data_IF_518193678163
#
_entry.id   IF_518193678163
#
_cell.length_a   1.000
_cell.length_b   1.000
_cell.length_c   1.000
_cell.angle_alpha   90.00
_cell.angle_beta   90.00
_cell.angle_gamma   90.00
#
_symmetry.space_group_name_H-M   'P 1'
#
loop_
_entity.id
_entity.type
_entity.pdbx_description
1 polymer ?
#
# COMPACT_ATOMS: atom_id res chain seq x y z
N UNK A 1 -14.25 2.26 28.44
CA UNK A 1 -14.96 2.33 26.97
C UNK A 1 -14.01 2.48 25.90
N UNK A 2 -14.11 1.65 25.23
CA UNK A 2 -13.00 1.56 24.03
C UNK A 2 -12.81 2.65 22.99
N UNK A 3 -12.14 3.44 23.37
CA UNK A 3 -11.77 4.64 22.26
C UNK A 3 -11.44 4.58 20.61
N UNK A 4 -10.95 3.29 20.46
CA UNK A 4 -11.06 3.03 19.50
C UNK A 4 -11.32 1.81 18.53
N UNK A 5 -12.00 1.08 17.98
CA UNK A 5 -12.06 0.00 17.68
C UNK A 5 -11.77 0.24 15.93
N UNK A 6 -10.66 -0.82 15.73
CA UNK A 6 -10.12 -1.09 14.75
C UNK A 6 -10.89 -2.19 13.91
N UNK A 7 -11.04 -2.26 12.53
CA UNK A 7 -11.83 -3.20 12.20
C UNK A 7 -10.16 -3.67 10.81
N UNK A 8 -9.98 -4.90 10.79
CA UNK A 8 -8.59 -4.84 10.17
C UNK A 8 -7.37 -4.68 11.12
N UNK A 9 -6.24 -5.84 10.88
CA UNK A 9 -5.16 -6.16 11.61
C UNK A 9 -3.78 -6.02 10.48
N UNK A 10 -3.81 -5.15 9.32
CA UNK A 10 -2.98 -5.10 8.28
C UNK A 10 -2.35 -3.75 8.52
N UNK A 11 -1.34 -3.44 7.85
CA UNK A 11 0.19 -2.08 8.20
C UNK A 11 -1.03 -0.71 8.16
N UNK A 12 -2.07 -0.63 7.76
CA UNK A 12 -2.94 0.78 8.21
C UNK A 12 -3.89 0.69 9.55
N UNK A 13 -4.39 -0.33 9.88
CA UNK A 13 -5.06 -1.11 10.98
C UNK A 13 -4.06 -0.48 11.97
N UNK A 14 -2.86 -1.67 12.14
CA UNK A 14 -1.88 -1.78 13.36
C UNK A 14 -1.29 -0.22 13.61
N UNK A 15 -1.03 0.24 12.10
CA UNK A 15 -0.43 1.74 12.76
C UNK A 15 -1.44 2.81 13.13
N UNK A 16 -2.49 2.19 12.93
CA UNK A 16 -3.64 3.12 14.01
C UNK A 16 -3.96 3.00 14.98
N UNK A 17 -3.55 1.44 15.85
CA UNK A 17 -3.89 0.85 17.02
C UNK A 17 -2.89 1.56 17.79
N UNK A 18 -1.37 1.64 17.06
CA UNK A 18 0.10 2.05 18.42
C UNK A 18 -0.16 3.93 17.93
N UNK A 19 -0.50 4.42 17.03
CA UNK A 19 -0.49 5.35 17.65
C UNK A 19 -1.74 6.05 18.57
N UNK A 20 -2.92 5.25 18.50
CA UNK A 20 -3.69 5.16 19.64
C UNK A 20 -3.35 4.83 21.08
N UNK A 21 -2.62 3.75 21.05
CA UNK A 21 -2.04 2.91 22.15
C UNK A 21 -0.51 4.35 22.49
N UNK A 22 -0.14 4.90 21.96
CA UNK A 22 0.83 6.04 22.31
C UNK A 22 0.52 7.30 22.80
N UNK A 23 -1.33 7.63 21.95
CA UNK A 23 -1.92 8.39 22.70
C UNK A 23 -2.30 8.35 23.90
N UNK A 24 -3.12 7.45 24.79
CA UNK A 24 -2.95 6.84 25.65
C UNK A 24 -4.72 6.38 25.87
N UNK A 25 -5.10 6.06 24.07
CA UNK A 25 -6.53 5.53 23.91
C UNK A 25 -6.73 4.20 24.54
N UNK A 26 -7.51 3.58 24.53
CA UNK A 26 -7.86 2.17 24.60
C UNK A 26 -8.33 1.59 23.67
N UNK A 27 -7.63 0.92 22.83
CA UNK A 27 -7.46 -0.04 21.27
C UNK A 27 -8.02 -1.40 21.24
N UNK A 28 -8.56 -1.52 20.71
CA UNK A 28 -9.14 -2.64 20.26
C UNK A 28 -9.03 -3.24 18.94
N UNK A 29 -8.09 -4.13 18.05
CA UNK A 29 -7.72 -4.40 17.05
C UNK A 29 -8.86 -6.15 16.38
N UNK A 30 -9.80 -5.81 15.51
CA UNK A 30 -10.53 -6.75 14.88
C UNK A 30 -10.06 -7.85 14.03
N UNK A 31 -9.19 -8.39 13.45
CA UNK A 31 -8.77 -9.15 12.61
C UNK A 31 -9.08 -11.00 12.11
N UNK A 32 -10.02 -11.40 11.80
CA UNK A 32 -10.24 -12.47 11.39
C UNK A 32 -9.08 -13.70 11.79
N UNK A 33 -8.16 -13.34 10.99
CA UNK A 33 -7.17 -14.20 10.11
C UNK A 33 -5.51 -14.15 11.28
N UNK A 34 -5.24 -14.72 10.98
CA UNK A 34 -4.41 -15.49 11.75
C UNK A 34 -2.57 -14.50 11.86
N UNK A 35 -1.83 -14.22 12.53
CA UNK A 35 -0.87 -13.37 12.09
C UNK A 35 0.50 -14.12 11.79
N UNK A 36 1.18 -14.39 10.69
CA UNK A 36 1.02 -13.02 9.91
C UNK A 36 0.46 -13.22 8.78
N UNK A 37 -0.51 -11.53 8.56
CA UNK A 37 -1.08 -11.95 7.16
C UNK A 37 -0.35 -11.76 5.78
N UNK A 38 -0.42 -13.02 4.93
CA UNK A 38 0.30 -12.52 3.40
C UNK A 38 -0.79 -12.38 2.63
N UNK A 39 -0.64 -10.95 1.42
CA UNK A 39 -1.33 -10.39 0.93
C UNK A 39 -0.18 -9.95 -0.34
N UNK A 40 -0.70 -9.86 -1.60
CA UNK A 40 0.02 -9.33 -2.49
C UNK A 40 0.35 -7.41 -2.38
N UNK A 41 1.57 -7.32 -2.63
CA UNK A 41 2.61 -6.21 -2.30
C UNK A 41 3.36 -6.38 -3.13
N UNK A 42 3.82 -4.66 -3.75
CA UNK A 42 5.10 -4.66 -4.00
C UNK A 42 6.53 -5.11 -2.84
N UNK A 43 5.84 -4.96 -1.63
CA UNK A 43 7.23 -4.87 -0.59
C UNK A 43 8.19 -3.68 -0.72
N UNK A 44 8.32 -2.94 -1.23
CA UNK A 44 9.13 -1.68 -1.26
C UNK A 44 8.54 -0.44 -0.27
N UNK A 45 9.13 -0.42 0.72
CA UNK A 45 8.78 0.09 1.69
C UNK A 45 9.57 1.68 1.22
N UNK A 46 9.34 2.97 0.60
CA UNK A 46 9.94 3.94 0.31
C UNK A 46 10.26 4.98 1.57
N UNK A 47 11.02 5.68 1.39
CA UNK A 47 12.03 6.33 2.70
C UNK A 47 11.02 7.09 3.37
N UNK A 48 9.68 7.68 2.96
CA UNK A 48 8.53 8.15 4.08
C UNK A 48 7.94 6.90 4.70
N UNK A 49 7.85 5.61 4.28
CA UNK A 49 7.49 4.89 5.06
C UNK A 49 8.47 4.20 5.86
N UNK A 50 9.39 4.42 5.70
CA UNK A 50 11.11 3.81 6.64
C UNK A 50 10.92 4.89 7.89
N UNK A 51 10.82 6.21 7.62
CA UNK A 51 10.20 7.19 8.54
C UNK A 51 9.17 6.48 9.37
N UNK A 52 7.88 6.92 8.83
CA UNK A 52 6.96 6.27 9.73
C UNK A 52 7.00 5.18 10.38
N UNK A 53 7.59 4.25 10.28
CA UNK A 53 8.18 3.25 11.18
C UNK A 53 8.79 2.96 12.08
N UNK A 54 9.73 4.06 11.94
CA UNK A 54 10.71 4.37 13.10
C UNK A 54 10.14 5.25 13.97
N UNK A 55 9.15 6.43 13.81
CA UNK A 55 8.79 7.40 14.56
C UNK A 55 7.49 6.12 15.48
N UNK A 56 6.61 4.94 15.04
CA UNK A 56 5.96 4.11 15.58
C UNK A 56 6.97 2.94 16.68
N UNK A 57 8.20 3.34 16.31
CA UNK A 57 8.87 2.40 16.98
C UNK A 57 8.80 0.78 16.90
N UNK A 58 9.21 0.97 15.39
CA UNK A 58 9.15 -0.24 14.58
C UNK A 58 10.00 -0.57 13.87
N UNK A 59 10.87 -1.49 14.03
CA UNK A 59 12.30 -1.80 13.90
C UNK A 59 11.73 -3.29 12.57
N UNK A 60 11.70 -3.06 10.99
CA UNK A 60 11.63 -3.72 10.25
C UNK A 60 13.08 -4.44 9.59
N UNK A 61 13.06 -5.69 9.84
CA UNK A 61 14.40 -6.78 8.64
C UNK A 61 14.14 -6.48 7.44
N UNK A 62 15.21 -6.13 6.58
CA UNK A 62 14.63 -5.83 5.46
C UNK A 62 16.11 -5.76 4.26
N UNK A 63 16.08 -5.23 2.97
CA UNK A 63 16.81 -5.29 1.98
C UNK A 63 17.05 -4.05 1.44
N UNK A 64 17.84 -2.50 1.80
CA UNK A 64 18.11 -1.20 1.83
C UNK A 64 18.04 -0.61 -0.16
N UNK A 65 17.11 -0.19 -0.43
CA UNK A 65 17.33 0.15 -2.01
C UNK A 65 16.94 1.45 -2.04
N UNK A 66 18.23 2.57 -3.09
CA UNK A 66 18.49 3.67 -3.00
C UNK A 66 17.55 4.17 -4.26
N UNK A 67 17.17 4.01 -4.77
CA UNK A 67 16.09 4.63 -6.12
C UNK A 67 15.12 3.67 -6.61
N UNK A 68 14.80 4.26 -8.10
CA UNK A 68 13.86 3.51 -8.61
C UNK A 68 14.77 3.77 -9.60
N UNK A 69 14.47 2.43 -11.15
CA UNK A 69 14.79 2.11 -12.49
C UNK A 69 13.65 2.18 -12.92
N UNK A 70 13.49 2.61 -13.94
CA UNK A 70 12.28 2.14 -15.03
C UNK A 70 13.36 1.74 -16.19
N UNK A 71 12.94 0.62 -16.79
CA UNK A 71 13.21 0.10 -17.87
C UNK A 71 12.61 -0.81 -18.47
N UNK A 72 12.89 -0.27 -20.53
CA UNK A 72 11.94 -0.96 -20.98
C UNK A 72 12.22 -2.23 -21.41
N UNK A 73 11.21 -3.33 -21.02
CA UNK A 73 10.83 -4.47 -20.37
C UNK A 73 11.74 -5.51 -21.81
N UNK A 74 12.47 -4.41 -23.16
CA UNK A 74 12.06 -5.49 -24.63
C UNK A 74 13.85 -4.75 -25.02
N UNK A 75 13.56 -3.61 -24.95
CA UNK A 75 14.97 -2.69 -25.45
C UNK A 75 16.00 -2.72 -24.44
N UNK A 76 15.65 -2.72 -23.13
CA UNK A 76 17.07 -2.42 -21.50
C UNK A 76 17.21 -0.77 -21.66
N UNK A 77 16.84 0.05 -22.74
CA UNK A 77 16.49 1.53 -22.53
C UNK A 77 16.11 1.79 -20.69
N UNK A 78 16.44 2.57 -20.04
CA UNK A 78 16.59 2.55 -18.61
C UNK A 78 16.15 3.99 -18.28
N UNK A 79 16.22 4.78 -16.93
CA UNK A 79 16.28 5.84 -16.73
C UNK A 79 16.42 5.66 -15.30
N UNK A 80 17.16 5.99 -14.14
CA UNK A 80 17.36 6.02 -12.63
C UNK A 80 16.65 7.42 -12.34
N UNK A 81 16.13 6.90 -11.01
CA UNK A 81 15.89 8.02 -9.79
C UNK A 81 16.44 8.14 -8.46
N UNK A 82 17.53 8.19 -8.11
CA UNK A 82 18.28 8.39 -6.25
C UNK A 82 17.28 8.83 -5.57
N UNK A 83 17.02 8.27 -4.70
CA UNK A 83 16.16 8.96 -3.25
C UNK A 83 17.35 9.55 -3.06
N UNK A 84 16.79 11.00 -2.04
CA UNK A 84 17.55 12.03 -1.30
C UNK A 84 17.35 12.00 -0.20
N UNK A 85 16.47 11.34 0.54
CA UNK A 85 16.25 11.70 2.18
C UNK A 85 16.24 9.99 2.67
N UNK A 86 17.28 9.36 2.27
CA UNK A 86 17.41 8.29 2.86
C UNK A 86 17.04 7.25 2.09
N UNK A 87 17.99 5.67 2.22
CA UNK A 87 16.84 4.41 1.77
C UNK A 87 15.81 4.33 2.01
N UNK A 88 14.77 3.45 0.87
CA UNK A 88 13.93 2.25 0.42
C UNK A 88 13.89 1.41 1.57
N UNK A 89 13.51 0.55 1.94
CA UNK A 89 13.51 -1.04 2.51
C UNK A 89 12.63 -1.80 1.85
N UNK A 90 13.01 -3.29 1.11
CA UNK A 90 12.54 -4.23 0.60
C UNK A 90 12.18 -5.06 1.59
N UNK A 91 11.10 -5.36 2.14
CA UNK A 91 10.61 -6.64 3.34
C UNK A 91 9.46 -7.10 2.71
N UNK A 92 9.46 -8.44 2.99
CA UNK A 92 8.30 -8.88 2.60
C UNK A 92 6.68 -8.70 3.74
N UNK A 93 5.96 -8.77 2.96
CA UNK A 93 4.72 -8.25 3.47
C UNK A 93 4.36 -9.14 5.29
N UNK A 94 4.79 -10.38 5.03
CA UNK A 94 4.58 -10.88 6.44
C UNK A 94 5.23 -10.47 7.68
N UNK A 95 6.33 -9.88 7.30
CA UNK A 95 7.67 -9.64 7.96
C UNK A 95 7.41 -8.45 8.14
N UNK A 96 6.91 -7.02 7.44
CA UNK A 96 6.36 -5.98 8.45
C UNK A 96 5.00 -5.77 8.77
N UNK A 97 4.25 -7.10 8.42
CA UNK A 97 2.73 -7.13 9.14
C UNK A 97 3.27 -7.80 10.83
N UNK A 98 3.89 -8.66 11.33
CA UNK A 98 4.32 -9.09 12.10
C UNK A 98 5.43 -8.30 12.84
N UNK A 99 6.22 -7.47 12.52
CA UNK A 99 6.44 -6.55 13.52
C UNK A 99 5.71 -5.47 14.02
N UNK A 100 4.61 -4.78 12.80
CA UNK A 100 3.33 -4.26 13.22
C UNK A 100 2.50 -4.61 14.98
N UNK A 101 2.64 -6.08 14.61
CA UNK A 101 1.54 -6.35 15.26
C UNK A 101 2.01 -6.80 16.68
N UNK A 102 3.63 -7.36 16.78
CA UNK A 102 4.32 -7.23 17.87
C UNK A 102 4.67 -5.90 18.68
N UNK A 103 4.80 -4.81 17.98
CA UNK A 103 4.85 -3.56 18.75
C UNK A 103 3.43 -3.23 19.24
N UNK A 104 2.11 -3.34 18.53
CA UNK A 104 0.67 -3.58 19.26
C UNK A 104 0.59 -4.07 20.12
N UNK A 105 1.13 -5.42 20.34
CA UNK A 105 0.94 -6.28 21.71
C UNK A 105 1.65 -5.30 22.30
N UNK A 106 3.29 -5.18 22.49
CA UNK A 106 3.60 -4.64 23.48
C UNK A 106 3.29 -3.37 23.95
N UNK A 107 1.87 -2.54 23.55
CA UNK A 107 1.88 -1.75 23.74
C UNK A 107 0.31 -1.59 24.62
N UNK A 108 0.16 -2.90 24.92
CA UNK A 108 -1.08 -3.63 25.59
C UNK A 108 -2.45 -3.70 24.33
N UNK A 109 -1.96 -3.07 22.94
CA UNK A 109 -3.40 -3.45 21.79
C UNK A 109 -3.66 -4.82 22.09
N UNK A 110 -5.23 -4.47 22.46
CA UNK A 110 -6.22 -5.99 22.11
C UNK A 110 -6.32 -6.70 20.71
N UNK A 111 -5.83 -7.64 20.43
CA UNK A 111 -6.13 -8.17 19.05
C UNK A 111 -7.04 -9.45 18.91
N UNK A 112 -8.28 -9.33 18.28
CA UNK A 112 -9.52 -10.46 18.66
C UNK A 112 -10.03 -10.41 17.11
N UNK A 113 -9.82 -12.15 17.29
CA UNK A 113 -10.33 -12.76 16.01
C UNK A 113 -11.29 -12.74 15.25
N UNK A 114 -11.97 -12.11 15.45
CA UNK A 114 -12.81 -11.67 14.95
C UNK A 114 -13.34 -10.90 13.60
N UNK A 115 -14.30 -11.02 12.97
CA UNK A 115 -14.63 -10.06 11.76
C UNK A 115 -16.26 -8.88 12.49
N UNK A 116 -15.72 -8.12 11.90
CA UNK A 116 -16.15 -6.53 12.35
C UNK A 116 -17.52 -6.70 12.07
N UNK A 117 -18.03 -7.10 11.01
CA UNK A 117 -19.43 -7.22 11.27
C UNK A 117 -20.59 -6.73 10.56
N UNK A 118 -21.69 -6.66 11.02
CA UNK A 118 -22.46 -5.43 11.20
C UNK A 118 -22.49 -3.92 12.03
N UNK A 119 -21.76 -2.79 11.08
CA UNK A 119 -21.56 -1.63 12.50
C UNK A 119 -23.16 -0.41 12.18
N UNK A 120 -23.16 -0.64 13.41
CA UNK A 120 -23.97 0.18 13.92
C UNK A 120 -23.91 1.24 15.05
N UNK A 121 -24.37 2.67 14.50
CA UNK A 121 -23.85 3.82 15.39
C UNK A 121 -24.99 4.78 15.62
N UNK A 122 -24.75 5.74 17.26
CA UNK A 122 -25.16 6.75 16.87
C UNK A 122 -24.45 7.97 17.74
N UNK A 123 -25.17 8.90 17.88
CA UNK A 123 -24.09 10.10 18.02
C UNK A 123 -23.01 10.25 18.97
N UNK A 124 -23.12 9.23 19.99
CA UNK A 124 -22.04 9.46 20.98
C UNK A 124 -21.04 7.94 21.23
N UNK A 125 -21.65 6.42 20.05
CA UNK A 125 -21.01 5.50 20.18
C UNK A 125 -21.08 5.02 18.82
N UNK A 126 -20.45 4.01 18.65
CA UNK A 126 -20.39 2.67 17.46
C UNK A 126 -20.21 1.24 18.34
N UNK A 127 -21.16 0.76 17.38
CA UNK A 127 -21.14 -0.73 17.73
C UNK A 127 -20.88 -1.38 16.98
N UNK A 128 -20.01 -2.81 17.09
CA UNK A 128 -19.58 -3.75 15.77
C UNK A 128 -19.02 -5.08 16.52
N UNK A 129 -19.00 -6.24 16.26
CA UNK A 129 -19.05 -7.45 16.59
C UNK A 129 -18.94 -8.12 18.33
N UNK A 130 -20.10 -7.12 18.62
CA UNK A 130 -20.36 -7.47 19.85
C UNK A 130 -19.77 -6.12 21.04
N UNK A 131 -19.22 -5.31 20.48
CA UNK A 131 -17.89 -4.40 21.36
C UNK A 131 -18.90 -2.91 21.13
N UNK A 132 -18.55 -2.25 21.74
CA UNK A 132 -19.06 -0.67 22.22
C UNK A 132 -17.55 -0.02 22.18
N UNK A 133 -17.32 0.92 21.14
CA UNK A 133 -16.28 2.20 21.19
C UNK A 133 -16.98 3.36 20.80
N UNK A 134 -15.97 4.74 20.92
CA UNK A 134 -16.14 5.79 21.07
C UNK A 134 -16.07 6.03 19.46
N UNK A 135 -14.97 5.54 18.85
CA UNK A 135 -14.51 5.38 17.16
C UNK A 135 -14.30 4.12 16.75
N UNK A 136 -15.14 3.96 15.45
CA UNK A 136 -14.57 2.77 14.98
C UNK A 136 -13.54 3.44 13.69
N UNK A 137 -12.27 2.80 13.78
CA UNK A 137 -11.59 3.00 12.40
C UNK A 137 -11.79 1.69 11.38
N UNK A 138 -11.90 1.79 9.91
CA UNK A 138 -12.22 0.78 8.90
C UNK A 138 -10.94 0.95 8.40
N UNK A 139 -10.24 0.17 8.81
CA UNK A 139 -8.88 -0.46 8.08
C UNK A 139 -8.61 -1.69 7.21
N UNK A 140 -9.88 -2.33 6.71
CA UNK A 140 -10.72 -3.76 6.56
C UNK A 140 -10.07 -4.03 4.87
N UNK A 141 -9.43 -2.59 4.40
CA UNK A 141 -8.85 -2.84 3.32
C UNK A 141 -9.60 -2.32 2.09
N UNK A 142 -9.00 -3.13 0.53
CA UNK A 142 -9.13 -2.92 -0.75
C UNK A 142 -10.69 -3.00 -0.57
N UNK A 143 -11.09 -4.06 -0.89
CA UNK A 143 -12.70 -4.58 -0.71
C UNK A 143 -13.74 -3.92 0.80
N UNK A 144 -12.67 -3.56 1.36
CA UNK A 144 -13.36 -2.52 2.41
C UNK A 144 -15.21 -3.31 2.95
N UNK A 145 -15.55 -4.45 3.39
CA UNK A 145 -17.18 -4.92 3.87
C UNK A 145 -17.47 -3.45 4.87
N UNK A 146 -16.81 -2.44 5.65
CA UNK A 146 -17.64 -1.73 6.22
C UNK A 146 -17.86 -0.40 4.97
N UNK A 147 -16.98 -0.24 4.52
CA UNK A 147 -17.63 0.79 3.82
C UNK A 147 -18.52 0.68 2.77
N UNK A 148 -18.72 -1.13 2.41
CA UNK A 148 -19.87 -1.23 1.35
C UNK A 148 -21.11 -1.15 2.47
N UNK A 149 -21.30 -1.68 3.78
CA UNK A 149 -22.51 -1.91 4.41
C UNK A 149 -22.76 -0.72 4.76
N UNK A 150 -21.84 0.27 4.67
CA UNK A 150 -22.17 1.94 5.29
C UNK A 150 -22.46 2.51 3.41
N UNK A 151 -22.77 1.58 2.55
CA UNK A 151 -23.59 2.49 1.37
C UNK A 151 -22.29 3.56 1.00
N UNK A 152 -21.09 3.66 1.52
CA UNK A 152 -19.91 4.64 1.24
C UNK A 152 -19.06 4.29 -0.11
N UNK A 153 -19.40 3.09 -0.66
CA UNK A 153 -18.26 2.88 -1.67
C UNK A 153 -18.73 3.57 -3.22
N UNK A 154 -17.98 4.19 -3.55
CA UNK A 154 -18.39 5.00 -4.47
C UNK A 154 -18.30 3.58 -6.01
N UNK A 155 -19.02 3.94 -6.95
CA UNK A 155 -19.51 3.20 -8.20
C UNK A 155 -18.09 3.34 -9.35
N UNK A 156 -17.44 2.55 -9.77
CA UNK A 156 -16.21 2.27 -10.36
C UNK A 156 -16.38 3.45 -11.23
N UNK A 157 -15.00 4.24 -11.88
CA UNK A 157 -15.24 4.83 -12.52
C UNK A 157 -15.55 4.78 -14.33
N UNK A 158 -16.52 5.19 -15.07
CA UNK A 158 -16.70 4.92 -16.22
C UNK A 158 -15.24 5.32 -16.83
N UNK A 159 -15.38 4.00 -18.21
CA UNK A 159 -14.26 4.14 -19.50
C UNK A 159 -12.85 3.90 -18.94
N UNK A 160 -12.81 3.28 -17.68
CA UNK A 160 -11.50 2.45 -16.85
C UNK A 160 -11.24 1.70 -17.06
N UNK A 161 -10.26 0.41 -17.42
CA UNK A 161 -10.51 -0.99 -17.48
C UNK A 161 -9.81 -1.22 -16.16
N UNK A 162 -10.46 -2.16 -15.06
CA UNK A 162 -9.99 -2.49 -14.00
C UNK A 162 -8.54 -3.34 -14.24
N UNK A 163 -8.12 -2.95 -12.59
CA UNK A 163 -6.19 -3.02 -12.46
C UNK A 163 -5.63 -4.35 -11.58
N UNK A 164 -5.12 -5.32 -11.77
CA UNK A 164 -4.90 -6.10 -10.83
C UNK A 164 -3.26 -6.27 -10.90
N UNK A 165 -3.06 -6.39 -9.24
CA UNK A 165 -1.67 -6.80 -8.99
C UNK A 165 -1.48 -8.32 -8.80
N UNK A 166 -0.64 -8.93 -9.60
CA UNK A 166 0.13 -10.20 -9.07
C UNK A 166 1.27 -10.45 -7.94
N UNK A 167 1.97 -11.01 -7.15
CA UNK A 167 3.15 -11.44 -6.95
C UNK A 167 3.87 -12.38 -6.08
N UNK A 168 4.66 -12.66 -6.81
CA UNK A 168 5.43 -13.73 -6.51
C UNK A 168 7.20 -13.53 -6.31
N UNK A 169 7.60 -14.31 -5.39
CA UNK A 169 8.86 -14.38 -4.87
C UNK A 169 9.89 -15.11 -5.66
N UNK A 170 11.18 -14.89 -6.13
CA UNK A 170 12.00 -15.74 -6.16
C UNK A 170 13.33 -16.37 -5.76
N UNK A 171 14.06 -17.11 -5.05
CA UNK A 171 15.43 -17.78 -4.81
C UNK A 171 16.09 -16.75 -5.32
N UNK A 172 16.50 -15.70 -5.47
CA UNK A 172 17.92 -15.19 -6.68
C UNK A 172 18.28 -14.12 -5.53
N UNK A 173 20.03 -13.63 -5.58
CA UNK A 173 20.45 -12.64 -5.56
C UNK A 173 20.05 -11.02 -5.99
N UNK A 174 19.77 -10.06 -5.39
CA UNK A 174 19.65 -9.12 -5.79
C UNK A 174 20.27 -8.51 -6.97
N UNK A 175 20.32 -8.30 -8.11
CA UNK A 175 21.17 -7.27 -9.03
C UNK A 175 21.20 -5.87 -9.29
N UNK A 176 20.11 -5.64 -8.02
CA UNK A 176 20.43 -3.89 -8.21
C UNK A 176 20.30 -3.51 -6.77
N UNK A 177 20.77 -2.45 -6.42
CA UNK A 177 20.13 -1.31 -5.00
C UNK A 177 19.31 -0.77 -5.51
N UNK A 178 18.90 -0.65 -6.22
CA UNK A 178 17.10 -0.07 -6.75
C UNK A 178 16.19 -0.95 -7.26
N UNK A 179 14.93 -0.46 -7.07
CA UNK A 179 13.30 -1.33 -7.09
C UNK A 179 13.61 -0.79 -8.85
N UNK A 180 13.74 -2.10 -9.59
CA UNK A 180 13.22 -2.09 -11.02
C UNK A 180 12.00 -2.01 -11.47
N UNK A 181 11.02 -1.42 -12.30
CA UNK A 181 9.97 -1.29 -12.76
C UNK A 181 10.14 -1.54 -14.50
N UNK A 182 10.24 -2.59 -14.76
CA UNK A 182 10.16 -2.94 -16.36
C UNK A 182 8.57 -2.57 -17.31
N UNK A 183 8.73 -1.86 -18.14
CA UNK A 183 7.81 -1.37 -19.12
C UNK A 183 7.26 -2.45 -19.72
N UNK A 184 6.38 -2.28 -20.22
CA UNK A 184 5.64 -3.58 -21.47
C UNK A 184 4.79 -2.54 -21.73
N UNK A 185 4.15 -3.40 -23.40
CA UNK A 185 3.17 -2.49 -23.78
C UNK A 185 1.45 -2.62 -22.91
N UNK A 186 1.47 -3.76 -22.27
CA UNK A 186 -0.11 -4.58 -21.53
C UNK A 186 0.49 -4.50 -20.03
N UNK A 187 1.45 -4.58 -19.57
CA UNK A 187 1.52 -4.32 -17.56
C UNK A 187 2.73 -4.17 -17.33
N UNK A 188 3.20 -3.71 -15.90
CA UNK A 188 4.18 -3.32 -15.65
C UNK A 188 4.66 -4.25 -14.51
N UNK A 189 6.18 -4.75 -14.75
CA UNK A 189 6.66 -5.71 -13.74
C UNK A 189 7.85 -4.86 -12.93
N UNK A 190 7.60 -4.95 -11.28
CA UNK A 190 8.32 -4.46 -10.22
C UNK A 190 9.23 -5.49 -9.86
N UNK A 191 10.71 -5.35 -9.73
CA UNK A 191 11.81 -6.06 -8.78
C UNK A 191 11.75 -5.53 -7.97
N UNK A 192 11.58 -6.13 -6.57
CA UNK A 192 12.05 -5.44 -5.07
C UNK A 192 13.13 -6.20 -4.01
N UNK A 193 14.35 -5.95 -4.23
CA UNK A 193 15.42 -6.86 -3.31
C UNK A 193 14.94 -6.93 -2.06
N UNK A 194 14.58 -8.12 -1.44
CA UNK A 194 13.95 -8.02 0.06
C UNK A 194 14.74 -9.01 0.95
N UNK A 195 16.20 -9.34 0.34
CA UNK A 195 17.27 -9.95 1.43
C UNK A 195 18.53 -10.24 -0.18
N UNK A 196 19.82 -10.49 0.86
CA UNK A 196 20.56 -11.46 0.29
C UNK A 196 20.83 -12.36 -1.19
N UNK A 197 19.15 -13.05 -0.24
CA UNK A 197 19.42 -14.13 -1.81
C UNK A 197 17.68 -14.26 -2.25
N UNK A 198 16.75 -12.91 -2.29
CA UNK A 198 15.53 -12.99 -2.63
C UNK A 198 15.51 -11.92 -3.35
N UNK A 199 14.74 -11.86 -4.51
CA UNK A 199 13.75 -11.21 -5.02
C UNK A 199 11.95 -11.21 -4.74
N UNK A 200 11.39 -10.09 -4.70
CA UNK A 200 9.71 -10.06 -5.08
C UNK A 200 9.97 -9.21 -6.69
N UNK A 201 8.48 -10.04 -7.36
CA UNK A 201 8.20 -10.04 -8.06
C UNK A 201 6.84 -9.52 -8.18
N UNK A 202 6.35 -8.01 -8.61
CA UNK A 202 5.24 -7.67 -8.54
C UNK A 202 4.37 -7.71 -10.06
N UNK A 203 3.76 -7.62 -10.49
CA UNK A 203 3.36 -7.78 -11.73
C UNK A 203 1.62 -6.68 -11.40
N UNK A 204 1.68 -5.58 -12.24
CA UNK A 204 0.29 -4.88 -12.69
C UNK A 204 -0.21 -4.71 -13.83
N UNK A 205 -1.41 -5.75 -13.72
CA UNK A 205 -1.75 -5.73 -15.34
C UNK A 205 -3.43 -5.20 -15.33
N UNK A 206 -3.96 -4.85 -16.75
CA UNK A 206 -5.46 -5.07 -17.08
C UNK A 206 -5.93 -5.88 -17.41
N UNK A 207 -5.35 -6.96 -17.49
CA UNK A 207 -5.66 -8.64 -18.48
C UNK A 207 -5.77 -9.41 -16.83
N UNK A 208 -7.08 -10.48 -17.06
CA UNK A 208 -6.67 -11.44 -15.85
C UNK A 208 -5.97 -12.92 -16.70
N UNK A 209 -4.82 -12.85 -16.49
CA UNK A 209 -4.28 -13.83 -17.35
C UNK A 209 -3.12 -14.40 -16.02
N UNK A 210 -2.31 -15.52 -16.07
CA UNK A 210 -1.73 -16.26 -14.92
C UNK A 210 -0.36 -15.47 -14.59
N UNK A 211 0.09 -15.41 -14.00
CA UNK A 211 1.30 -14.77 -14.04
C UNK A 211 2.77 -14.60 -14.59
N UNK A 212 2.59 -16.23 -15.35
CA UNK A 212 3.74 -16.53 -15.58
C UNK A 212 3.44 -15.97 -17.29
N UNK A 213 2.45 -16.07 -17.63
CA UNK A 213 1.85 -15.39 -19.02
C UNK A 213 2.07 -13.59 -19.33
N UNK A 214 2.02 -13.35 -17.63
CA UNK A 214 2.65 -11.80 -17.86
C UNK A 214 3.62 -11.89 -17.46
N UNK A 215 4.72 -12.67 -16.76
CA UNK A 215 5.79 -12.32 -16.73
C UNK A 215 6.82 -12.47 -17.99
N UNK A 216 6.28 -13.34 -19.22
CA UNK A 216 6.78 -13.41 -20.63
C UNK A 216 7.35 -12.56 -21.39
N UNK A 217 6.64 -11.31 -20.92
CA UNK A 217 6.36 -10.26 -21.89
C UNK A 217 7.66 -9.23 -21.42
N UNK A 218 8.31 -9.42 -20.39
CA UNK A 218 9.63 -8.76 -20.01
C UNK A 218 10.95 -10.14 -19.99
N UNK A 219 11.36 -10.59 -21.60
CA UNK A 219 12.04 -11.55 -22.09
C UNK A 219 13.64 -11.03 -20.96
N UNK A 220 13.96 -10.30 -20.79
CA UNK A 220 15.45 -9.46 -19.88
C UNK A 220 15.34 -9.98 -18.66
N UNK A 221 13.92 -9.71 -17.93
CA UNK A 221 13.64 -10.29 -16.72
C UNK A 221 13.77 -11.71 -16.71
N UNK A 222 12.77 -12.45 -17.51
CA UNK A 222 12.62 -13.88 -17.65
C UNK A 222 14.25 -14.32 -17.57
N UNK A 223 15.26 -13.73 -18.35
CA UNK A 223 16.50 -14.72 -18.27
C UNK A 223 17.26 -14.46 -16.96
N UNK A 224 17.00 -13.77 -16.50
CA UNK A 224 17.79 -13.18 -14.77
C UNK A 224 16.39 -14.18 -14.19
N UNK A 225 15.34 -14.77 -14.29
CA UNK A 225 14.92 -14.93 -13.20
C UNK A 225 14.89 -17.05 -13.38
N UNK A 226 15.78 -17.26 -14.78
CA UNK A 226 15.53 -18.80 -14.98
C UNK A 226 16.51 -19.41 -13.97
N UNK A 227 15.79 -20.49 -13.95
CA UNK A 227 16.30 -21.74 -12.81
C UNK A 227 16.06 -21.26 -11.37
N UNK A 228 15.11 -19.92 -11.06
CA UNK A 228 15.03 -19.04 -9.78
C UNK A 228 14.01 -20.56 -9.23
N UNK A 229 13.73 -20.56 -7.95
CA UNK A 229 12.72 -21.53 -7.69
C UNK A 229 11.69 -20.21 -7.22
N UNK A 230 10.55 -20.43 -7.55
CA UNK A 230 9.30 -19.29 -7.54
C UNK A 230 8.38 -19.54 -6.88
N UNK A 231 8.02 -18.83 -5.39
CA UNK A 231 6.84 -18.77 -4.38
C UNK A 231 5.36 -19.06 -5.36
N UNK A 232 4.30 -19.30 -4.25
CA UNK A 232 3.05 -19.57 -4.62
C UNK A 232 2.44 -18.21 -5.20
N UNK A 233 1.83 -17.71 -6.14
CA UNK A 233 1.38 -16.58 -6.16
C UNK A 233 0.21 -15.81 -5.69
N UNK A 234 0.59 -14.37 -5.23
CA UNK A 234 -0.79 -13.81 -4.17
C UNK A 234 -1.24 -12.96 -5.51
N UNK A 235 -2.47 -12.61 -5.18
CA UNK A 235 -3.09 -11.76 -6.17
C UNK A 235 -4.30 -10.74 -5.50
N UNK A 236 -4.56 -9.42 -5.98
CA UNK A 236 -5.20 -8.29 -5.32
C UNK A 236 -5.62 -7.89 -6.81
N UNK A 237 -7.15 -7.29 -6.32
CA UNK A 237 -7.61 -6.11 -7.09
C UNK A 237 -9.14 -6.59 -7.27
N UNK A 238 -9.86 -5.89 -8.07
CA UNK A 238 -9.60 -4.64 -8.84
C UNK A 238 -9.17 -3.25 -8.28
N UNK A 239 -7.73 -3.25 -8.51
CA UNK A 239 -7.00 -2.37 -7.37
C UNK A 239 -7.74 -0.71 -7.03
N UNK A 240 -8.44 -0.28 -8.02
CA UNK A 240 -9.27 0.96 -8.10
C UNK A 240 -10.39 0.97 -7.10
N UNK A 241 -10.49 1.62 -5.82
CA UNK A 241 -11.67 1.65 -5.09
C UNK A 241 -11.59 3.37 -4.75
N UNK A 242 -13.00 3.03 -4.70
CA UNK A 242 -13.02 4.86 -4.16
C UNK A 242 -14.34 4.96 -3.33
N UNK A 243 -13.94 5.58 -2.08
CA UNK A 243 -14.61 5.61 -0.84
C UNK A 243 -15.38 7.57 -0.86
N UNK A 244 -17.17 7.73 -1.09
CA UNK A 244 -17.64 9.05 -0.67
C UNK A 244 -16.89 10.07 -0.07
N UNK A 245 -16.72 9.33 1.37
CA UNK A 245 -16.03 9.95 2.48
C UNK A 245 -15.11 9.28 3.37
N UNK A 246 -14.32 10.08 4.15
CA UNK A 246 -13.54 9.30 5.31
C UNK A 246 -13.87 9.19 6.53
N UNK A 247 -15.18 10.25 6.56
CA UNK A 247 -15.29 10.24 8.12
C UNK A 247 -17.04 10.18 8.10
N UNK A 248 -18.06 9.17 8.67
CA UNK A 248 -19.26 9.18 8.97
C UNK A 248 -19.32 8.95 9.78
N UNK A 249 -20.36 9.78 10.50
CA UNK A 249 -20.36 9.81 11.86
C UNK A 249 -19.37 9.77 12.87
N UNK A 250 -19.33 8.67 13.53
CA UNK A 250 -18.10 7.75 14.50
C UNK A 250 -17.14 7.01 13.83
N UNK A 251 -17.39 6.29 12.25
CA UNK A 251 -16.72 5.77 11.81
C UNK A 251 -16.14 6.77 10.49
N UNK A 252 -14.51 6.14 10.78
CA UNK A 252 -13.37 6.68 10.21
C UNK A 252 -12.48 5.74 9.18
N UNK A 253 -12.14 6.03 7.80
CA UNK A 253 -11.94 4.97 6.90
C UNK A 253 -10.09 5.52 6.83
N UNK A 254 -9.03 4.49 6.90
CA UNK A 254 -7.94 4.31 6.99
C UNK A 254 -7.08 2.80 5.67
N UNK A 255 -5.97 3.36 4.67
CA UNK A 255 -5.34 2.71 3.89
C UNK A 255 -6.23 2.61 2.92
N UNK A 256 -6.45 1.53 2.73
CA UNK A 256 -7.13 1.00 1.38
C UNK A 256 -8.51 1.23 1.48
N UNK A 257 -8.69 0.75 2.49
CA UNK A 257 -10.43 1.36 3.05
C UNK A 257 -10.65 2.55 2.39
N UNK A 258 -10.08 3.61 2.99
CA UNK A 258 -10.32 5.39 2.60
C UNK A 258 -10.16 5.41 0.95
N UNK A 259 -9.73 4.53 0.04
CA UNK A 259 -9.63 4.84 -1.06
C UNK A 259 -8.20 4.79 -1.60
N UNK A 260 -8.27 3.97 -2.99
CA UNK A 260 -7.03 3.52 -3.73
C UNK A 260 -7.08 3.47 -5.02
N UNK A 261 -5.65 4.40 -5.69
CA UNK A 261 -5.90 4.62 -6.79
C UNK A 261 -5.49 3.54 -7.70
N UNK A 262 -4.40 3.23 -7.46
CA UNK A 262 -3.27 1.58 -8.30
C UNK A 262 -1.88 1.55 -7.17
N UNK A 263 -1.15 0.72 -7.07
CA UNK A 263 -0.11 0.74 -6.78
C UNK A 263 1.38 0.96 -7.83
N UNK A 264 0.93 1.53 -8.96
CA UNK A 264 1.93 2.10 -9.51
C UNK A 264 3.03 2.95 -8.92
N UNK A 265 2.71 3.72 -7.92
CA UNK A 265 4.22 4.64 -7.42
C UNK A 265 4.44 4.35 -5.97
N UNK A 266 3.91 3.13 -5.89
CA UNK A 266 4.64 2.46 -4.13
C UNK A 266 4.30 3.06 -3.09
N UNK A 267 3.63 3.41 -3.33
CA UNK A 267 3.29 4.85 -1.82
C UNK A 267 2.40 4.43 -1.13
N UNK A 268 1.43 3.34 -1.26
CA UNK A 268 0.00 2.86 -0.37
C UNK A 268 0.32 2.75 0.99
N UNK A 269 2.09 2.09 1.31
CA UNK A 269 1.97 2.33 2.82
C UNK A 269 2.83 3.67 3.54
N UNK A 270 3.52 4.09 2.52
CA UNK A 270 3.54 5.90 3.61
C UNK A 270 2.31 6.73 3.36
N UNK A 271 1.64 6.77 2.73
CA UNK A 271 0.51 7.02 2.97
C UNK A 271 -0.50 6.50 3.93
N UNK A 272 -0.81 5.16 3.80
CA UNK A 272 -1.32 4.47 5.04
C UNK A 272 -0.83 4.68 6.72
N UNK A 273 0.42 5.11 6.78
CA UNK A 273 1.14 5.13 8.19
C UNK A 273 0.95 6.48 8.31
N UNK A 274 1.23 7.52 7.67
CA UNK A 274 0.73 9.32 7.99
C UNK A 274 -0.49 9.34 8.15
N UNK A 275 -1.33 8.39 7.15
CA UNK A 275 -3.08 9.16 7.54
C UNK A 275 -3.45 8.27 8.79
N UNK A 276 -2.85 7.03 9.46
CA UNK A 276 -3.47 6.59 10.90
C UNK A 276 -2.85 7.48 11.55
N UNK A 277 -1.94 7.91 11.65
CA UNK A 277 -1.57 9.43 12.38
C UNK A 277 -2.18 10.38 12.63
N UNK A 278 -1.92 10.87 11.83
CA UNK A 278 -3.24 12.20 11.25
C UNK A 278 -5.12 11.98 11.94
N UNK A 279 -5.11 10.69 12.08
CA UNK A 279 -6.58 10.34 12.36
C UNK A 279 -6.58 9.90 13.67
N UNK A 280 -5.65 9.29 14.39
CA UNK A 280 -5.39 9.52 15.77
C UNK A 280 -5.48 10.54 16.44
N UNK A 281 -4.43 12.14 16.13
CA UNK A 281 -4.51 13.16 16.19
C UNK A 281 -5.98 13.75 16.10
N UNK A 282 -6.82 13.50 15.04
CA UNK A 282 -7.90 14.54 14.79
C UNK A 282 -8.67 14.04 16.00
N UNK A 283 -9.01 12.18 16.20
CA UNK A 283 -9.67 11.87 17.06
C UNK A 283 -9.30 12.53 18.57
N UNK A 284 -8.32 12.80 19.15
CA UNK A 284 -7.61 13.17 20.30
C UNK A 284 -8.49 14.52 20.61
N UNK A 285 -7.86 15.79 19.22
CA UNK A 285 -8.58 16.77 19.68
C UNK A 285 -9.77 17.01 19.13
N UNK A 286 -10.93 16.07 19.62
CA UNK A 286 -11.98 16.06 19.39
C UNK A 286 -12.56 16.64 17.89
N UNK A 287 -11.97 16.66 17.47
CA UNK A 287 -12.54 17.37 15.99
C UNK A 287 -12.35 15.98 14.59
N UNK A 288 -12.58 14.55 14.70
CA UNK A 288 -13.00 13.52 13.80
C UNK A 288 -12.82 14.27 12.48
N UNK A 289 -13.99 14.67 12.29
CA UNK A 289 -14.45 15.56 10.88
C UNK A 289 -13.24 16.37 10.36
N UNK A 290 -12.71 17.24 11.30
CA UNK A 290 -10.96 17.19 10.39
C UNK A 290 -10.27 16.37 9.59
N UNK A 291 -10.06 15.07 10.00
CA UNK A 291 -9.47 14.35 9.75
C UNK A 291 -9.97 14.36 8.05
N UNK A 292 -11.39 14.42 7.20
CA UNK A 292 -11.37 14.13 6.20
C UNK A 292 -10.74 15.16 4.70
N UNK A 293 -10.35 16.77 5.29
CA UNK A 293 -9.93 17.40 4.79
C UNK A 293 -8.51 16.99 4.75
N UNK A 294 -7.89 16.81 5.68
CA UNK A 294 -6.45 16.18 6.11
C UNK A 294 -6.04 14.88 5.39
N UNK A 295 -6.95 13.73 5.10
CA UNK A 295 -6.48 12.64 4.52
C UNK A 295 -6.51 12.96 2.77
N UNK A 296 -7.37 14.57 2.62
CA UNK A 296 -7.66 14.95 0.73
C UNK A 296 -6.18 15.78 0.81
N UNK A 297 -5.59 16.28 1.65
CA UNK A 297 -4.25 17.07 1.45
C UNK A 297 -2.89 16.11 1.37
N UNK A 298 -2.77 15.24 2.75
CA UNK A 298 -2.00 14.50 2.38
C UNK A 298 -1.98 13.24 1.23
N UNK A 299 -3.32 13.17 0.39
CA UNK A 299 -3.06 12.30 -0.72
C UNK A 299 -2.90 12.65 -2.08
N UNK A 300 -2.83 13.92 -1.77
CA UNK A 300 -3.21 14.63 -3.08
C UNK A 300 -1.81 14.15 -4.21
N UNK A 301 -0.52 14.65 -3.97
CA UNK A 301 0.52 14.47 -4.64
C UNK A 301 0.38 12.95 -5.19
N UNK A 302 0.35 11.91 -4.24
CA UNK A 302 0.25 10.93 -5.04
C UNK A 302 -1.37 10.29 -5.57
N UNK A 303 -1.78 10.56 -5.01
CA UNK A 303 -3.59 10.84 -6.53
C UNK A 303 -2.97 11.73 -7.29
N UNK A 304 -2.34 12.36 -7.69
CA UNK A 304 -2.49 13.13 -8.79
C UNK A 304 -1.75 12.68 -9.81
N UNK A 305 -0.31 12.21 -8.98
CA UNK A 305 0.73 11.64 -10.09
C UNK A 305 0.24 10.40 -10.33
N UNK A 306 -0.05 9.29 -9.30
CA UNK A 306 -0.48 7.99 -9.72
C UNK A 306 -1.76 8.15 -10.86
N UNK A 307 -2.45 8.64 -10.90
CA UNK A 307 -3.36 9.12 -11.93
C UNK A 307 -2.91 9.85 -13.47
N UNK A 308 -2.05 10.62 -13.31
CA UNK A 308 -1.41 11.15 -14.47
C UNK A 308 -0.45 10.16 -14.79
N UNK A 309 0.73 9.14 -14.37
CA UNK A 309 1.10 8.17 -15.01
C UNK A 309 0.14 6.95 -15.43
N UNK A 310 -0.99 6.83 -14.84
CA UNK A 310 -2.06 6.01 -15.56
C UNK A 310 -2.81 6.42 -16.50
N UNK A 311 -3.17 7.66 -16.97
CA UNK A 311 -3.51 7.84 -17.54
C UNK A 311 -2.64 8.13 -19.13
N UNK A 312 -1.39 8.61 -18.77
CA UNK A 312 -0.13 8.24 -19.99
C UNK A 312 -0.31 7.16 -20.35
N UNK A 313 -0.05 6.06 -19.52
CA UNK A 313 -0.10 4.97 -19.41
C UNK A 313 -1.21 4.16 -20.81
N UNK A 314 -2.24 4.66 -20.94
CA UNK A 314 -3.70 4.66 -21.16
C UNK A 314 -3.58 4.80 -22.87
N UNK A 315 -2.69 6.02 -22.85
CA UNK A 315 -2.67 6.58 -24.23
C UNK A 315 -1.92 6.21 -25.08
N UNK A 316 -1.81 5.28 -26.43
CA UNK A 316 -1.34 4.36 -27.35
C UNK A 316 0.13 5.38 -27.91
N UNK A 317 -0.09 6.28 -27.53
CA UNK A 317 0.80 7.25 -28.34
C UNK A 317 1.96 7.76 -27.27
N UNK A 318 1.59 7.36 -25.72
CA UNK A 318 2.31 8.04 -24.84
C UNK A 318 2.88 6.83 -24.25
N UNK A 319 2.14 5.65 -24.14
CA UNK A 319 2.67 4.31 -23.57
C UNK A 319 3.89 3.38 -23.87
N UNK A 320 4.33 3.96 -25.22
CA UNK A 320 5.80 3.43 -25.47
C UNK A 320 6.87 4.54 -25.01
N UNK A 321 6.11 5.88 -24.92
CA UNK A 321 7.17 6.68 -24.51
C UNK A 321 7.78 7.62 -23.19
N UNK A 322 7.37 6.64 -22.35
CA UNK A 322 7.49 6.96 -20.77
C UNK A 322 8.92 6.62 -20.71
N UNK A 323 9.35 5.47 -20.62
CA UNK A 323 10.64 5.10 -20.36
C UNK A 323 11.85 6.02 -21.52
N UNK A 324 11.56 6.12 -22.07
CA UNK A 324 12.55 7.14 -23.22
C UNK A 324 12.43 8.67 -23.11
N UNK A 325 11.00 8.62 -21.88
CA UNK A 325 11.15 10.68 -22.02
C UNK A 325 11.74 10.48 -20.36
N UNK A 326 11.59 9.51 -19.28
CA UNK A 326 11.83 9.49 -18.34
C UNK A 326 13.93 9.23 -18.73
N UNK A 327 14.03 8.88 -20.21
CA UNK A 327 15.74 8.88 -20.00
C UNK A 327 16.57 9.82 -20.46
N UNK A 328 15.70 10.42 -21.83
CA UNK A 328 15.79 11.93 -21.74
C UNK A 328 15.63 13.41 -20.83
N UNK A 329 14.99 13.02 -19.64
CA UNK A 329 14.47 14.19 -18.86
C UNK A 329 15.05 13.63 -17.24
N UNK A 330 16.87 13.14 -17.58
CA UNK A 330 16.56 12.40 -16.03
C UNK A 330 16.61 13.36 -14.33
N UNK A 331 16.59 14.73 -14.77
CA UNK A 331 16.33 15.38 -13.81
C UNK A 331 15.18 16.12 -13.35
N UNK A 332 13.57 15.50 -14.25
CA UNK A 332 12.54 15.50 -14.40
C UNK A 332 12.33 14.17 -13.80
N UNK A 333 12.84 13.20 -13.98
CA UNK A 333 12.81 11.85 -13.28
C UNK A 333 12.76 11.40 -11.99
N UNK A 334 14.03 12.21 -11.65
CA UNK A 334 14.43 11.75 -10.50
C UNK A 334 13.76 12.75 -8.99
N UNK A 335 13.32 14.06 -9.83
CA UNK A 335 12.24 14.78 -9.42
C UNK A 335 11.04 14.20 -8.97
N UNK A 336 10.65 13.56 -9.76
CA UNK A 336 9.27 12.61 -9.07
C UNK A 336 9.66 11.91 -8.43
N UNK A 337 10.65 10.67 -8.45
CA UNK A 337 10.92 10.24 -7.99
C UNK A 337 11.06 10.20 -6.40
N UNK A 338 11.89 11.75 -6.07
CA UNK A 338 11.98 12.00 -4.69
C UNK A 338 10.39 12.84 -4.44
N UNK A 339 9.96 13.30 -5.28
CA UNK A 339 8.76 13.69 -4.45
C UNK A 339 7.55 12.32 -3.91
N UNK A 340 7.77 11.01 -4.40
CA UNK A 340 7.24 10.00 -3.78
C UNK A 340 8.16 9.22 -2.72
N UNK A 341 9.40 9.80 -2.18
CA UNK A 341 9.98 9.38 -0.92
C UNK A 341 9.69 9.99 0.39
#
# INVERSE_FOLDING_TARGET
MIDLLVAGGGPAGLATAIHGALAGMEVVVLEPRPTPIDKACGEGLMPGAVRGLRELGVCVPGHPFHGIRYLDGVSGLHAEGRFRTGPGLGTRRTVLQAALAERAERLGVRVLARRVGEVRQDQERVGAAGLTARHLVAADGLHSPVRRGLGLAAPPATGRPPRYGLRRHYAVEPWSDLVEVHWSAHCEAYVTPLGPDRVGVAVLTGERAPFDVQLARFPLLCERLAGSAGSAVRGAGPLRQRARVRVAGRVLFVGDAAGYVDALTGEGLTLALTAAGELVRCVREGRPQAYERAWRELSRSYRTLTASLLWARQQPRLAGRIVPLAARLPRVFTHGVNLLA
#
